data_IF_655021768812
#
_entry.id   IF_655021768812
#
_cell.length_a   1.000
_cell.length_b   1.000
_cell.length_c   1.000
_cell.angle_alpha   90.00
_cell.angle_beta   90.00
_cell.angle_gamma   90.00
#
_symmetry.space_group_name_H-M   'P 1'
#
loop_
_entity.id
_entity.type
_entity.pdbx_description
1 polymer ?
#
# COMPACT_ATOMS: atom_id res chain seq x y z
N UNK A 1 -11.89 -25.85 -18.41
CA UNK A 1 -11.11 -25.44 -17.26
C UNK A 1 -11.89 -24.18 -16.62
N UNK A 2 -12.41 -24.22 -15.78
CA UNK A 2 -12.68 -23.15 -15.18
C UNK A 2 -11.89 -22.36 -14.26
N UNK A 3 -11.96 -21.10 -14.97
CA UNK A 3 -11.10 -19.84 -14.37
C UNK A 3 -11.01 -19.91 -12.89
N UNK A 4 -10.33 -20.09 -12.90
CA UNK A 4 -10.11 -19.85 -10.48
C UNK A 4 -10.20 -18.29 -10.76
N UNK A 5 -11.17 -18.05 -10.12
CA UNK A 5 -11.33 -16.82 -9.59
C UNK A 5 -10.07 -15.88 -8.96
N UNK A 6 -9.57 -14.67 -9.88
CA UNK A 6 -8.40 -14.66 -8.93
C UNK A 6 -8.75 -13.40 -7.90
N UNK A 7 -7.54 -13.76 -7.09
CA UNK A 7 -7.82 -12.60 -5.72
C UNK A 7 -7.44 -11.26 -5.83
N UNK A 8 -8.23 -10.79 -6.55
CA UNK A 8 -8.21 -9.66 -7.35
C UNK A 8 -9.38 -8.61 -6.99
N UNK A 9 -10.03 -9.17 -5.60
CA UNK A 9 -11.07 -7.87 -5.31
C UNK A 9 -11.17 -7.10 -4.33
N UNK A 10 -11.51 -6.03 -4.25
CA UNK A 10 -11.44 -4.97 -2.91
C UNK A 10 -12.96 -4.61 -1.95
N UNK A 11 -13.23 -5.25 -1.10
CA UNK A 11 -14.33 -5.18 -0.44
C UNK A 11 -14.04 -3.64 0.27
N UNK A 12 -15.21 -2.63 0.32
CA UNK A 12 -15.36 -1.71 0.36
C UNK A 12 -16.60 -1.26 1.08
N UNK A 13 -16.49 -1.52 3.02
CA UNK A 13 -17.70 -1.17 3.48
C UNK A 13 -18.15 -0.29 4.31
N UNK A 14 -18.97 0.31 4.69
CA UNK A 14 -19.58 1.36 5.26
C UNK A 14 -20.84 1.67 5.55
N UNK A 15 -21.98 2.45 6.54
CA UNK A 15 -23.22 3.17 6.63
C UNK A 15 -23.14 3.67 5.05
N UNK A 16 -24.39 3.61 4.52
CA UNK A 16 -24.51 4.69 3.52
C UNK A 16 -24.33 5.96 3.73
N UNK A 17 -23.83 6.81 2.91
CA UNK A 17 -23.30 8.12 3.32
C UNK A 17 -21.85 8.24 3.58
N UNK A 18 -21.44 7.58 3.94
CA UNK A 18 -19.91 7.66 4.62
C UNK A 18 -18.69 7.74 3.33
N UNK A 19 -19.30 8.44 1.96
CA UNK A 19 -18.79 9.08 1.10
C UNK A 19 -17.56 7.63 0.60
N UNK A 20 -17.92 6.60 0.73
CA UNK A 20 -17.16 5.20 -0.03
C UNK A 20 -17.09 5.69 -1.50
N UNK A 21 -17.76 6.19 -2.11
CA UNK A 21 -17.34 6.32 -3.32
C UNK A 21 -16.46 7.31 -3.79
N UNK A 22 -16.96 8.87 -3.09
CA UNK A 22 -15.40 9.55 -3.72
C UNK A 22 -14.31 8.74 -3.14
N UNK A 23 -14.33 7.84 -1.91
CA UNK A 23 -12.91 7.83 -1.39
C UNK A 23 -12.38 6.75 -2.48
N UNK A 24 -12.76 5.88 -3.20
CA UNK A 24 -12.42 5.05 -4.00
C UNK A 24 -12.38 5.68 -5.54
N UNK A 25 -13.27 6.40 -5.95
CA UNK A 25 -12.97 7.65 -7.47
C UNK A 25 -11.58 8.31 -6.96
N UNK A 26 -11.41 8.62 -5.63
CA UNK A 26 -10.13 9.53 -5.22
C UNK A 26 -8.59 8.50 -5.59
N UNK A 27 -8.91 7.29 -4.98
CA UNK A 27 -7.87 6.07 -5.24
C UNK A 27 -7.90 5.61 -6.77
N UNK A 28 -8.93 5.92 -7.07
CA UNK A 28 -8.77 5.46 -9.04
C UNK A 28 -8.04 6.53 -9.78
N UNK A 29 -8.51 7.77 -9.55
CA UNK A 29 -8.36 9.05 -10.22
C UNK A 29 -7.24 9.74 -10.19
N UNK A 30 -6.84 9.62 -8.80
CA UNK A 30 -5.26 10.40 -7.91
C UNK A 30 -5.54 11.81 -7.50
N UNK A 31 -7.02 11.72 -7.82
CA UNK A 31 -7.51 13.33 -7.61
C UNK A 31 -7.85 13.18 -6.22
N UNK A 32 -7.12 14.67 -5.38
CA UNK A 32 -7.37 14.75 -4.00
C UNK A 32 -8.92 14.69 -3.68
N UNK A 33 -9.52 13.98 -2.90
CA UNK A 33 -11.18 13.96 -2.30
C UNK A 33 -11.82 15.82 -1.96
N UNK A 34 -12.37 15.98 -2.97
CA UNK A 34 -13.16 17.14 -2.63
C UNK A 34 -14.52 17.05 -2.30
N UNK A 35 -14.36 17.27 -0.95
CA UNK A 35 -15.55 17.19 0.06
C UNK A 35 -16.56 18.00 -0.31
N UNK A 36 -16.75 18.81 -1.33
CA UNK A 36 -17.83 19.68 -1.77
C UNK A 36 -18.87 19.49 -2.82
N UNK A 37 -18.57 17.95 -3.72
CA UNK A 37 -19.88 17.54 -4.19
C UNK A 37 -19.64 15.88 -4.20
N UNK A 38 -20.49 16.02 -3.29
CA UNK A 38 -21.79 14.53 -3.06
C UNK A 38 -22.14 14.11 -4.58
N UNK A 39 -21.38 13.54 -5.35
CA UNK A 39 -21.91 12.61 -6.35
C UNK A 39 -22.79 11.40 -5.07
N UNK A 40 -24.06 11.43 -6.26
CA UNK A 40 -24.81 9.94 -5.19
C UNK A 40 -24.43 8.89 -5.14
N UNK A 41 -23.64 8.90 -4.23
CA UNK A 41 -22.18 7.96 -3.70
C UNK A 41 -22.81 7.02 -2.93
N UNK A 42 -24.08 5.99 -3.15
CA UNK A 42 -24.63 4.39 -2.39
C UNK A 42 -25.13 3.48 -3.50
N UNK A 43 -24.76 3.75 -4.49
CA UNK A 43 -25.14 2.18 -5.11
C UNK A 43 -24.72 1.18 -4.47
N UNK A 44 -25.24 0.61 -3.48
CA UNK A 44 -25.34 -0.88 -3.16
C UNK A 44 -24.73 -2.24 -4.46
N UNK A 45 -23.56 -2.55 -3.75
CA UNK A 45 -23.55 -3.41 -4.81
C UNK A 45 -22.50 -2.89 -6.01
N UNK A 46 -21.82 -1.60 -6.33
CA UNK A 46 -21.47 -1.26 -7.04
C UNK A 46 -20.41 -1.83 -7.35
N UNK A 47 -19.57 -1.60 -8.86
CA UNK A 47 -18.38 -2.64 -9.08
C UNK A 47 -17.61 -1.66 -10.09
N UNK A 48 -16.36 -1.32 -9.39
CA UNK A 48 -15.57 -0.29 -9.86
C UNK A 48 -14.23 -0.99 -10.75
N UNK A 49 -13.85 -1.15 -11.69
CA UNK A 49 -12.56 -1.66 -12.40
C UNK A 49 -11.22 -0.75 -12.38
N UNK A 50 -10.50 -1.00 -11.58
CA UNK A 50 -9.07 -0.63 -11.38
C UNK A 50 -8.12 -1.16 -11.94
N UNK A 51 -7.77 -0.58 -13.25
CA UNK A 51 -5.67 -0.89 -13.89
C UNK A 51 -5.14 -0.11 -13.13
N UNK A 52 -4.21 -1.29 -12.00
CA UNK A 52 -3.23 -0.66 -11.52
C UNK A 52 -2.20 -1.10 -12.26
N UNK A 53 -1.05 0.23 -11.73
CA UNK A 53 -0.07 -0.35 -12.66
C UNK A 53 1.11 1.13 -11.82
N UNK A 54 1.87 0.00 -11.00
CA UNK A 54 3.13 0.43 -10.56
C UNK A 54 4.94 0.42 -11.10
N UNK A 55 6.15 0.97 -11.06
CA UNK A 55 7.12 0.55 -11.52
C UNK A 55 7.34 -0.97 -12.19
N UNK A 56 6.69 -1.96 -11.33
CA UNK A 56 7.71 -3.15 -11.41
C UNK A 56 6.48 -4.14 -11.65
N UNK A 57 4.74 -3.72 -11.80
CA UNK A 57 3.93 -4.83 -11.94
C UNK A 57 3.01 -3.86 -12.30
N UNK A 58 1.69 -4.52 -13.23
CA UNK A 58 0.46 -4.49 -13.67
C UNK A 58 -0.38 -4.99 -12.71
N UNK A 59 -1.63 -4.81 -12.40
CA UNK A 59 -2.88 -5.75 -11.91
C UNK A 59 -4.08 -5.16 -12.80
N UNK A 60 -4.90 -5.89 -12.80
CA UNK A 60 -6.48 -5.44 -12.56
C UNK A 60 -7.41 -5.74 -11.70
N UNK A 61 -7.75 -4.65 -10.81
CA UNK A 61 -8.52 -4.50 -9.66
C UNK A 61 -9.97 -4.84 -9.90
N UNK A 62 -10.68 -4.71 -8.77
CA UNK A 62 -12.23 -4.49 -8.77
C UNK A 62 -12.29 -4.20 -7.39
N UNK A 63 -13.22 -2.89 -7.63
CA UNK A 63 -13.51 -2.77 -5.83
C UNK A 63 -14.98 -2.84 -6.01
N UNK A 64 -15.39 -3.80 -4.98
CA UNK A 64 -16.97 -4.08 -4.76
C UNK A 64 -17.50 -2.97 -3.34
N UNK A 65 -18.50 -2.03 -3.84
CA UNK A 65 -18.96 -1.19 -2.62
C UNK A 65 -20.16 -1.75 -2.40
N UNK A 66 -20.15 -1.72 -1.32
CA UNK A 66 -21.38 -2.30 -0.25
C UNK A 66 -21.82 -1.39 1.17
N UNK A 67 -22.84 -1.83 1.48
CA UNK A 67 -23.11 -1.13 2.76
C UNK A 67 -23.76 -2.19 3.96
N UNK A 68 -23.05 -1.59 4.95
CA UNK A 68 -23.44 -2.19 5.77
C UNK A 68 -24.76 -1.86 7.11
N UNK A 69 -25.18 -2.51 7.85
CA UNK A 69 -25.86 -2.81 8.63
C UNK A 69 -25.89 -2.25 9.93
N UNK A 70 -26.68 -1.68 10.96
CA UNK A 70 -26.37 -2.06 12.30
C UNK A 70 -26.17 -2.88 13.10
N UNK A 71 -25.89 -3.68 13.36
CA UNK A 71 -25.48 -5.15 14.27
C UNK A 71 -26.43 -4.74 15.69
N UNK A 72 -27.00 -5.64 16.21
CA UNK A 72 -28.07 -5.90 17.27
C UNK A 72 -26.94 -5.95 18.16
N UNK A 73 -27.28 -5.19 19.55
CA UNK A 73 -26.46 -4.93 20.42
C UNK A 73 -25.79 -5.84 21.31
N UNK A 74 -26.38 -7.24 20.93
CA UNK A 74 -26.28 -8.32 21.74
C UNK A 74 -25.39 -9.19 21.14
N UNK A 75 -24.94 -8.95 19.41
CA UNK A 75 -24.02 -9.52 18.98
C UNK A 75 -22.71 -9.00 18.82
N UNK A 76 -22.86 -7.40 19.19
CA UNK A 76 -21.85 -6.58 18.91
C UNK A 76 -21.04 -6.90 20.42
N UNK A 77 -21.56 -6.45 21.64
CA UNK A 77 -21.01 -7.42 22.97
C UNK A 77 -20.47 -8.61 22.71
N UNK A 78 -20.83 -9.68 22.31
CA UNK A 78 -20.61 -10.94 22.29
C UNK A 78 -19.09 -11.15 21.11
N UNK A 79 -19.39 -10.62 20.56
CA UNK A 79 -18.03 -10.33 19.02
C UNK A 79 -17.08 -9.48 20.38
N UNK A 80 -17.08 -8.25 20.34
CA UNK A 80 -16.24 -7.64 20.83
C UNK A 80 -15.57 -8.53 22.23
N UNK A 81 -15.86 -9.09 22.83
CA UNK A 81 -15.41 -10.64 23.68
C UNK A 81 -15.11 -11.59 23.19
N UNK A 82 -15.04 -11.84 22.06
CA UNK A 82 -14.99 -13.28 20.83
C UNK A 82 -13.33 -12.70 20.46
N UNK A 83 -13.34 -11.30 19.90
CA UNK A 83 -11.98 -10.93 19.49
C UNK A 83 -10.99 -10.42 20.09
N UNK A 84 -11.71 -10.11 21.48
CA UNK A 84 -10.55 -9.36 22.62
C UNK A 84 -9.95 -10.82 23.57
N UNK A 85 -10.20 -12.56 23.22
CA UNK A 85 -10.01 -13.40 24.04
C UNK A 85 -9.39 -14.56 22.69
N UNK A 86 -8.12 -14.76 22.37
CA UNK A 86 -7.43 -15.51 21.41
C UNK A 86 -7.25 -16.76 21.51
N UNK A 87 -7.66 -16.96 23.07
CA UNK A 87 -7.33 -18.73 23.65
C UNK A 87 -9.23 -19.24 23.46
N UNK A 88 -10.24 -18.21 22.87
CA UNK A 88 -11.12 -18.62 22.36
C UNK A 88 -10.97 -18.95 20.91
N UNK A 89 -10.23 -19.14 19.95
CA UNK A 89 -9.83 -19.38 18.80
C UNK A 89 -9.58 -21.01 18.82
N UNK A 90 -9.04 -21.72 19.82
CA UNK A 90 -8.99 -22.87 19.33
C UNK A 90 -9.84 -24.04 19.74
N UNK A 91 -10.33 -24.58 17.91
CA UNK A 91 -10.65 -25.86 17.72
C UNK A 91 -12.01 -26.58 17.80
N UNK A 92 -12.80 -25.82 19.21
CA UNK A 92 -13.92 -26.13 19.04
C UNK A 92 -15.10 -25.20 19.58
N UNK A 93 -15.02 -23.93 19.27
CA UNK A 93 -16.42 -23.03 19.79
C UNK A 93 -16.23 -22.04 18.27
N UNK A 94 -16.93 -22.87 16.92
CA UNK A 94 -17.06 -22.16 15.57
C UNK A 94 -18.57 -21.81 15.62
N UNK A 95 -19.17 -21.54 16.82
CA UNK A 95 -19.83 -20.54 16.90
C UNK A 95 -19.97 -18.81 17.58
N UNK A 96 -19.72 -18.74 15.83
CA UNK A 96 -19.53 -17.44 15.96
C UNK A 96 -20.84 -16.29 15.65
N UNK A 97 -21.19 -15.27 16.30
CA UNK A 97 -22.58 -14.61 16.49
C UNK A 97 -22.65 -13.65 14.87
N UNK A 98 -22.26 -14.92 13.42
CA UNK A 98 -22.70 -14.17 12.96
C UNK A 98 -23.70 -14.79 12.24
N UNK A 99 -24.98 -14.22 11.16
CA UNK A 99 -25.74 -14.95 10.62
C UNK A 99 -25.33 -15.86 9.73
N UNK A 100 -26.05 -17.25 9.87
CA UNK A 100 -25.25 -18.37 8.50
C UNK A 100 -25.33 -17.93 7.70
N UNK A 101 -25.71 -17.02 7.18
CA UNK A 101 -26.03 -16.70 6.04
C UNK A 101 -24.63 -15.62 5.25
N UNK A 102 -24.62 -15.18 6.40
CA UNK A 102 -23.54 -14.05 6.46
C UNK A 102 -22.10 -14.81 6.54
N UNK A 103 -21.89 -16.06 7.29
CA UNK A 103 -20.93 -16.66 7.54
C UNK A 103 -20.82 -17.48 5.72
N UNK A 104 -21.84 -18.01 5.26
CA UNK A 104 -21.49 -18.59 4.06
C UNK A 104 -21.06 -17.52 3.42
N UNK A 105 -21.60 -16.23 3.21
CA UNK A 105 -21.32 -15.23 2.09
C UNK A 105 -19.60 -14.81 2.11
N UNK A 106 -18.95 -15.09 3.47
CA UNK A 106 -17.81 -15.40 3.95
C UNK A 106 -16.79 -16.04 3.35
N UNK A 107 -17.32 -17.14 3.18
CA UNK A 107 -16.44 -18.11 2.55
C UNK A 107 -16.42 -17.93 1.02
N UNK A 108 -17.61 -17.48 0.81
CA UNK A 108 -17.20 -17.27 -0.84
C UNK A 108 -16.49 -16.32 -0.98
N UNK A 109 -16.99 -14.74 -0.23
CA UNK A 109 -15.55 -13.89 -0.62
C UNK A 109 -14.21 -14.05 -0.25
N UNK A 110 -13.96 -15.22 0.69
CA UNK A 110 -12.41 -15.39 0.56
C UNK A 110 -11.74 -15.79 -0.18
N UNK A 111 -12.56 -16.25 -1.60
CA UNK A 111 -12.09 -17.16 -2.48
C UNK A 111 -11.39 -16.02 -3.59
N UNK A 112 -11.75 -14.62 -3.87
CA UNK A 112 -11.96 -13.85 -4.38
C UNK A 112 -11.26 -12.05 -4.18
N UNK A 113 -11.30 -12.18 -2.78
CA UNK A 113 -11.10 -10.76 -1.72
C UNK A 113 -9.72 -10.93 -1.09
N UNK A 114 -9.22 -10.18 -1.38
CA UNK A 114 -7.66 -9.76 -0.80
C UNK A 114 -7.50 -8.52 0.00
N UNK A 115 -8.15 -7.59 -0.60
CA UNK A 115 -8.43 -6.17 0.80
C UNK A 115 -9.74 -6.11 0.93
N UNK A 116 -10.04 -5.57 2.18
CA UNK A 116 -11.23 -5.02 2.58
C UNK A 116 -10.65 -3.11 3.20
N UNK A 117 -11.81 -2.49 2.85
CA UNK A 117 -11.58 -1.14 3.43
C UNK A 117 -12.83 -1.37 4.14
N UNK A 118 -12.77 -1.11 5.09
CA UNK A 118 -14.19 -0.38 6.42
C UNK A 118 -13.68 1.16 6.69
N UNK A 119 -15.08 1.71 6.05
CA UNK A 119 -15.48 2.91 6.15
C UNK A 119 -16.03 3.54 7.32
N UNK A 120 -15.92 4.46 8.05
CA UNK A 120 -17.10 4.77 8.90
C UNK A 120 -16.97 6.34 9.35
N UNK A 121 -17.94 6.83 9.70
CA UNK A 121 -17.91 7.96 10.36
C UNK A 121 -18.12 8.16 11.95
N UNK A 122 -16.82 9.11 12.22
CA UNK A 122 -16.87 9.21 13.90
C UNK A 122 -18.02 10.19 14.44
N UNK A 123 -18.54 11.16 13.75
CA UNK A 123 -19.46 11.60 13.87
C UNK A 123 -20.98 11.20 14.53
N UNK A 124 -20.77 9.48 13.82
CA UNK A 124 -21.41 8.23 14.45
C UNK A 124 -20.94 7.00 14.76
N UNK A 125 -19.99 7.10 16.03
CA UNK A 125 -19.62 6.45 16.97
C UNK A 125 -19.87 4.67 16.36
N UNK A 126 -21.45 4.21 16.59
CA UNK A 126 -22.01 3.38 16.20
C UNK A 126 -21.79 2.78 14.78
N UNK A 127 -22.01 4.04 13.76
CA UNK A 127 -20.74 3.08 12.45
C UNK A 127 -19.81 1.99 12.88
N UNK A 128 -18.48 2.70 13.94
CA UNK A 128 -17.89 2.23 14.17
C UNK A 128 -18.00 0.35 14.32
N UNK A 129 -18.85 -0.20 14.63
CA UNK A 129 -19.34 -1.65 15.28
C UNK A 129 -19.40 -1.87 14.22
N UNK A 130 -20.05 -1.65 13.38
CA UNK A 130 -20.41 -2.56 11.64
C UNK A 130 -18.92 -3.10 11.60
N UNK A 131 -18.13 -2.74 11.76
CA UNK A 131 -16.91 -3.40 11.51
C UNK A 131 -16.53 -5.09 11.65
N UNK A 132 -17.03 -5.48 12.99
CA UNK A 132 -17.22 -6.63 14.26
C UNK A 132 -16.86 -8.03 13.01
N UNK A 133 -18.04 -7.82 11.81
CA UNK A 133 -18.55 -9.16 11.01
C UNK A 133 -17.26 -9.00 10.19
N UNK A 134 -16.39 -8.21 9.74
CA UNK A 134 -15.55 -8.02 8.99
C UNK A 134 -14.40 -8.10 9.56
N UNK A 135 -14.00 -7.87 10.73
CA UNK A 135 -12.91 -8.81 11.83
C UNK A 135 -13.32 -9.97 11.84
N UNK A 136 -13.73 -10.43 11.90
CA UNK A 136 -14.19 -11.52 11.96
C UNK A 136 -13.61 -12.17 10.94
N UNK A 137 -14.04 -11.94 9.89
CA UNK A 137 -13.55 -12.33 8.27
C UNK A 137 -12.11 -12.12 7.96
N UNK A 138 -11.55 -11.12 8.57
CA UNK A 138 -10.04 -11.08 8.51
C UNK A 138 -9.27 -12.03 9.30
N UNK A 139 -9.72 -12.63 10.45
CA UNK A 139 -9.30 -12.89 11.37
C UNK A 139 -9.11 -14.68 10.74
N UNK A 140 -10.39 -14.89 10.13
CA UNK A 140 -10.39 -16.59 9.53
C UNK A 140 -9.82 -16.40 8.05
N UNK A 141 -9.84 -16.10 7.52
CA UNK A 141 -9.41 -15.81 5.92
C UNK A 141 -8.01 -15.04 5.64
N UNK A 142 -7.80 -13.70 6.27
CA UNK A 142 -6.20 -12.89 6.21
C UNK A 142 -5.80 -12.35 4.78
N UNK A 143 -7.07 -11.76 4.55
CA UNK A 143 -6.92 -11.18 3.46
C UNK A 143 -5.36 -10.27 3.34
N UNK A 144 -4.52 -9.94 1.89
CA UNK A 144 -3.59 -8.98 2.25
C UNK A 144 -3.34 -7.23 3.02
N UNK A 145 -4.96 -7.30 2.63
CA UNK A 145 -5.19 -5.81 3.18
C UNK A 145 -6.09 -5.18 3.78
N UNK A 146 -5.93 -4.64 4.96
CA UNK A 146 -7.11 -4.22 6.18
C UNK A 146 -7.22 -2.90 6.64
N UNK A 147 -8.02 -2.04 5.85
CA UNK A 147 -7.95 -0.94 6.63
C UNK A 147 -9.05 -0.17 7.04
N UNK A 148 -8.98 0.14 8.15
CA UNK A 148 -9.85 1.17 8.89
C UNK A 148 -9.95 2.77 8.94
N UNK A 149 -10.54 3.37 7.66
CA UNK A 149 -11.04 4.34 7.08
C UNK A 149 -11.67 5.51 8.10
N UNK A 150 -11.47 6.51 9.03
CA UNK A 150 -12.46 7.48 9.49
C UNK A 150 -12.91 8.58 8.58
N UNK A 151 -13.65 8.87 7.95
CA UNK A 151 -14.23 9.49 7.24
C UNK A 151 -15.77 10.89 8.06
N UNK A 152 -15.24 11.99 7.65
CA UNK A 152 -16.68 12.69 8.73
C UNK A 152 -17.48 13.34 7.56
N UNK A 153 -18.60 13.19 7.02
CA UNK A 153 -19.50 13.51 6.00
C UNK A 153 -19.59 15.28 6.03
N UNK A 154 -19.17 15.90 7.25
CA UNK A 154 -19.70 16.99 7.64
C UNK A 154 -17.97 17.99 7.27
N UNK A 155 -16.88 17.06 7.22
CA UNK A 155 -15.34 17.45 6.84
C UNK A 155 -15.21 17.78 8.61
N UNK A 156 -15.71 17.71 10.11
CA UNK A 156 -15.42 17.88 11.13
C UNK A 156 -15.01 17.38 11.81
N UNK A 157 -13.51 17.12 12.48
CA UNK A 157 -12.67 16.37 13.38
C UNK A 157 -13.60 16.07 14.77
N UNK A 158 -13.31 14.87 14.64
CA UNK A 158 -13.98 14.23 16.05
C UNK A 158 -12.88 13.58 16.63
N UNK A 159 -12.51 13.93 17.99
CA UNK A 159 -11.38 13.73 19.17
C UNK A 159 -11.95 12.69 19.80
N UNK A 160 -13.24 12.52 19.83
CA UNK A 160 -13.89 11.50 20.74
C UNK A 160 -13.34 10.15 20.15
N UNK A 161 -13.23 9.40 21.03
CA UNK A 161 -12.80 7.79 20.80
C UNK A 161 -11.63 7.39 19.83
N UNK A 162 -10.99 8.11 19.22
CA UNK A 162 -10.09 8.12 18.40
C UNK A 162 -9.05 7.22 19.01
N UNK A 163 -8.40 6.91 20.28
CA UNK A 163 -7.80 6.17 20.88
C UNK A 163 -8.20 5.10 20.94
N UNK A 164 -9.49 4.62 21.01
CA UNK A 164 -10.20 3.96 21.53
C UNK A 164 -9.98 2.75 20.04
N UNK A 165 -10.15 3.36 19.08
CA UNK A 165 -10.68 2.89 17.70
C UNK A 165 -9.55 2.58 17.21
N UNK A 166 -8.47 3.54 16.81
CA UNK A 166 -6.68 2.98 17.03
C UNK A 166 -6.13 2.07 17.33
N UNK A 167 -6.54 2.16 18.54
CA UNK A 167 -5.65 0.81 19.72
C UNK A 167 -6.54 -0.63 19.01
N UNK A 168 -8.27 -0.48 18.72
CA UNK A 168 -8.39 -1.86 18.51
C UNK A 168 -8.76 -2.25 16.87
N UNK A 169 -7.88 -1.37 16.19
CA UNK A 169 -7.79 -1.30 15.06
C UNK A 169 -6.00 -2.28 15.17
N UNK A 170 -5.13 -2.04 15.38
CA UNK A 170 -4.34 -2.20 15.71
C UNK A 170 -4.11 -3.69 16.18
N UNK A 171 -4.62 -3.62 17.41
CA UNK A 171 -4.85 -5.27 17.68
C UNK A 171 -5.88 -6.29 17.14
N UNK A 172 -6.12 -5.84 16.36
CA UNK A 172 -7.29 -6.60 15.03
C UNK A 172 -6.60 -7.44 13.86
N UNK A 173 -5.08 -6.20 13.61
CA UNK A 173 -4.67 -6.24 12.45
C UNK A 173 -4.70 -5.57 11.26
N UNK A 174 -5.76 -4.51 11.87
CA UNK A 174 -6.37 -3.38 10.52
C UNK A 174 -5.34 -2.08 11.33
N UNK A 175 -4.88 -1.19 9.79
CA UNK A 175 -4.21 -0.37 9.70
C UNK A 175 -5.45 0.86 9.89
N UNK A 176 -4.82 1.53 10.88
CA UNK A 176 -6.18 2.82 11.01
C UNK A 176 -5.60 4.23 9.99
N UNK A 177 -6.52 4.85 9.44
CA UNK A 177 -6.81 5.37 8.08
C UNK A 177 -7.76 7.01 8.95
N UNK A 178 -6.84 8.18 9.68
CA UNK A 178 -8.11 9.33 10.28
C UNK A 178 -7.77 10.53 8.90
N UNK A 179 -9.08 10.05 7.90
CA UNK A 179 -9.15 11.01 6.47
C UNK A 179 -10.00 12.29 7.13
N UNK A 180 -10.10 12.39 8.28
CA UNK A 180 -10.76 13.62 9.36
C UNK A 180 -9.44 14.71 10.28
N UNK A 181 -8.33 14.11 9.89
CA UNK A 181 -6.80 14.57 10.61
C UNK A 181 -7.02 15.96 9.36
N UNK A 182 -6.98 16.73 10.14
CA UNK A 182 -6.35 18.45 9.47
C UNK A 182 -4.97 18.80 9.56
N UNK A 183 -3.92 17.97 10.64
CA UNK A 183 -2.80 18.45 10.53
C UNK A 183 -2.20 17.81 9.27
N UNK A 184 -1.62 19.10 8.70
CA UNK A 184 -1.06 18.57 7.20
C UNK A 184 0.46 17.79 7.50
N UNK A 185 0.78 17.38 8.68
CA UNK A 185 2.03 16.77 8.30
C UNK A 185 1.29 15.14 8.57
N UNK A 186 0.32 15.08 8.88
CA UNK A 186 -0.77 13.54 9.10
C UNK A 186 -0.04 12.63 7.59
N UNK A 187 0.26 11.63 8.12
CA UNK A 187 0.52 10.56 7.03
C UNK A 187 -1.32 9.62 6.66
N UNK A 188 -1.71 10.31 7.37
CA UNK A 188 -3.32 9.49 6.92
C UNK A 188 -4.14 10.29 6.19
N UNK A 189 -3.76 9.58 4.86
CA UNK A 189 -4.15 10.32 3.07
C UNK A 189 -4.94 9.45 2.56
N UNK A 190 -5.48 9.81 1.23
CA UNK A 190 -5.80 8.81 0.65
C UNK A 190 -4.42 8.79 -0.19
N UNK A 191 -3.73 9.00 -0.46
CA UNK A 191 -2.44 8.47 -0.73
C UNK A 191 -1.72 7.11 -0.06
N UNK A 192 -2.07 7.46 1.13
CA UNK A 192 -1.63 5.55 2.10
C UNK A 192 -2.74 5.04 1.86
N UNK A 193 -3.81 5.03 1.53
CA UNK A 193 -4.69 4.17 1.21
C UNK A 193 -4.27 3.78 0.44
N UNK A 194 -3.92 4.08 -1.00
CA UNK A 194 -3.65 3.88 -2.30
C UNK A 194 -2.15 3.46 -2.26
N UNK A 195 -1.07 3.54 -1.27
CA UNK A 195 0.08 2.95 -1.19
C UNK A 195 -0.08 1.62 -0.63
N UNK A 196 -1.20 1.32 0.10
CA UNK A 196 -1.01 0.10 1.03
C UNK A 196 -1.36 -0.74 -0.33
N UNK A 197 -2.79 -0.05 -1.20
CA UNK A 197 -3.00 -1.21 -2.32
C UNK A 197 -2.12 -1.61 -3.30
N UNK A 198 -1.02 -0.74 -3.60
CA UNK A 198 -0.17 -0.49 -4.39
C UNK A 198 1.28 -1.50 -4.14
N UNK A 199 1.03 -1.61 -2.53
CA UNK A 199 2.38 -2.72 -2.20
C UNK A 199 1.94 -3.90 -2.10
N UNK A 200 0.22 -4.17 -2.43
CA UNK A 200 0.06 -5.77 -1.85
C UNK A 200 0.45 -6.13 -3.25
N UNK A 201 0.16 -7.83 -2.66
CA UNK A 201 0.71 -9.20 -3.73
C UNK A 201 -0.51 -9.51 -4.31
N UNK A 202 -0.54 -9.19 -5.25
CA UNK A 202 -2.24 -9.22 -6.37
C UNK A 202 -1.68 -10.67 -7.07
N UNK A 203 -3.10 -11.48 -7.16
CA UNK A 203 -3.09 -12.85 -7.77
C UNK A 203 -3.32 -13.03 -9.31
N UNK A 204 -3.07 -11.64 -9.61
CA UNK A 204 -3.18 -11.78 -11.22
C UNK A 204 -2.15 -10.46 -11.24
N UNK A 205 -0.96 -10.02 -10.83
CA UNK A 205 -0.06 -9.44 -11.07
C UNK A 205 1.03 -9.50 -12.54
N UNK A 206 0.83 -9.01 -13.17
CA UNK A 206 2.18 -8.93 -14.52
C UNK A 206 3.23 -7.66 -14.24
N UNK A 207 4.33 -8.63 -14.42
CA UNK A 207 5.50 -7.91 -14.40
C UNK A 207 5.65 -6.41 -15.50
N UNK A 208 5.93 -5.64 -15.67
CA UNK A 208 6.42 -4.73 -16.67
C UNK A 208 7.32 -4.73 -16.94
N UNK A 209 7.57 -5.65 -18.57
CA UNK A 209 8.52 -5.76 -19.23
C UNK A 209 8.98 -4.28 -19.68
N UNK A 210 9.46 -3.58 -19.39
CA UNK A 210 10.27 -2.65 -20.02
C UNK A 210 10.56 -2.71 -21.27
N UNK A 211 10.06 -2.41 -22.31
CA UNK A 211 10.74 -2.51 -23.89
C UNK A 211 12.24 -2.00 -23.78
N UNK A 212 13.68 -3.19 -23.77
CA UNK A 212 14.70 -2.20 -24.17
C UNK A 212 14.48 -2.23 -25.45
N UNK A 213 14.66 -0.47 -25.38
CA UNK A 213 14.76 -0.16 -26.78
C UNK A 213 16.11 0.15 -27.26
N UNK A 214 17.03 -1.04 -27.69
CA UNK A 214 17.90 -1.21 -28.23
C UNK A 214 18.17 -0.66 -29.76
N UNK A 215 17.26 0.04 -30.11
CA UNK A 215 18.04 0.25 -31.41
C UNK A 215 17.09 2.56 -31.21
N UNK A 216 17.78 3.17 -30.75
CA UNK A 216 18.13 4.48 -31.73
C UNK A 216 19.20 4.82 -31.82
N UNK A 217 19.21 5.10 -32.92
CA UNK A 217 20.79 5.46 -33.86
C UNK A 217 20.91 7.05 -32.63
N UNK A 218 22.56 7.49 -33.00
CA UNK A 218 22.75 8.73 -32.43
C UNK A 218 21.94 9.47 -33.21
N UNK A 219 20.61 10.41 -33.03
CA UNK A 219 20.44 11.64 -34.26
C UNK A 219 21.33 12.98 -33.78
N UNK A 220 22.43 13.10 -34.58
CA UNK A 220 23.17 14.66 -34.35
C UNK A 220 22.82 15.48 -34.11
N UNK A 221 23.23 16.47 -33.75
CA UNK A 221 23.11 17.99 -33.70
C UNK A 221 23.09 18.34 -35.35
N UNK A 222 21.90 19.98 -35.23
CA UNK A 222 21.55 20.67 -36.20
C UNK A 222 22.29 21.79 -36.10
N UNK A 223 23.24 22.43 -37.08
CA UNK A 223 23.64 24.21 -36.78
C UNK A 223 22.61 24.80 -36.73
N UNK A 224 23.05 26.34 -36.06
CA UNK A 224 22.53 27.30 -36.20
C UNK A 224 22.17 27.49 -37.44
N UNK A 225 20.89 28.50 -37.72
CA UNK A 225 20.54 29.10 -38.95
C UNK A 225 19.65 30.18 -38.59
N UNK A 226 19.79 31.50 -39.31
CA UNK A 226 19.30 33.01 -38.71
C UNK A 226 17.61 33.23 -38.95
N UNK A 227 17.38 33.85 -38.57
CA UNK A 227 15.94 34.24 -38.29
C UNK A 227 15.78 35.28 -39.55
N UNK A 228 14.15 35.82 -39.24
CA UNK A 228 14.18 37.01 -39.51
C UNK A 228 12.77 37.41 -38.53
N UNK A 229 12.82 38.61 -37.45
CA UNK A 229 12.24 39.69 -36.78
C UNK A 229 10.75 39.63 -37.04
N UNK A 230 9.76 39.50 -36.37
CA UNK A 230 8.63 40.64 -35.98
C UNK A 230 8.46 41.05 -34.91
N UNK A 231 8.69 42.06 -34.71
CA UNK A 231 8.68 42.79 -33.56
C UNK A 231 7.62 43.48 -32.53
N UNK A 232 7.75 43.79 -30.91
CA UNK A 232 6.33 43.95 -29.73
C UNK A 232 5.27 42.68 -29.44
N UNK A 233 5.68 42.57 -27.78
CA UNK A 233 5.92 43.53 -27.19
C UNK A 233 5.92 43.04 -25.40
N UNK A 234 6.56 43.58 -24.62
CA UNK A 234 6.43 42.88 -22.97
C UNK A 234 5.81 42.58 -22.27
N UNK A 235 5.96 41.73 -21.11
CA UNK A 235 5.37 41.97 -19.57
C UNK A 235 6.26 41.23 -19.61
N UNK A 236 7.07 41.38 -18.16
CA UNK A 236 7.62 40.12 -17.54
C UNK A 236 6.93 39.99 -16.49
N UNK A 237 7.02 38.41 -16.01
CA UNK A 237 6.96 37.87 -14.55
C UNK A 237 7.88 36.77 -14.76
N UNK A 238 8.80 36.74 -13.35
CA UNK A 238 9.59 35.26 -13.20
C UNK A 238 9.13 34.56 -13.01
N UNK A 239 9.65 33.04 -13.62
CA UNK A 239 9.26 32.03 -13.07
C UNK A 239 10.67 31.67 -12.43
N UNK A 240 10.13 30.81 -11.09
CA UNK A 240 11.33 29.98 -10.54
C UNK A 240 11.69 29.02 -11.03
N UNK A 241 13.07 29.17 -11.31
CA UNK A 241 13.79 27.46 -11.92
C UNK A 241 13.90 26.54 -10.73
N UNK A 242 12.40 25.25 -11.00
CA UNK A 242 13.07 24.34 -10.33
C UNK A 242 14.26 23.78 -10.49
N UNK A 243 15.30 23.61 -9.41
CA UNK A 243 16.28 22.86 -9.10
C UNK A 243 15.85 21.57 -8.92
N UNK A 244 15.59 20.85 -10.01
CA UNK A 244 15.53 18.69 -9.74
C UNK A 244 16.89 18.42 -8.73
N UNK A 245 16.11 18.33 -7.88
CA UNK A 245 16.88 17.90 -6.69
C UNK A 245 17.62 16.15 -7.08
N UNK A 246 18.22 15.94 -7.97
CA UNK A 246 18.23 14.72 -8.43
C UNK A 246 18.53 13.56 -7.14
N UNK A 247 17.36 12.23 -7.42
CA UNK A 247 17.77 12.24 -6.18
C UNK A 247 19.11 11.13 -5.86
N UNK A 248 19.73 10.88 -4.50
CA UNK A 248 20.87 10.47 -4.55
C UNK A 248 21.01 9.21 -4.81
N UNK A 249 19.46 8.10 -5.17
CA UNK A 249 19.32 6.84 -6.17
C UNK A 249 19.65 7.17 -7.28
N UNK A 250 19.01 7.82 -7.67
CA UNK A 250 19.49 8.30 -9.16
C UNK A 250 20.50 7.89 -10.07
N UNK A 251 20.92 6.26 -9.96
CA UNK A 251 22.23 5.96 -10.49
C UNK A 251 22.54 4.89 -9.75
N UNK A 252 21.97 3.99 -8.66
CA UNK A 252 21.95 2.64 -7.98
C UNK A 252 22.11 1.52 -8.75
N UNK A 253 20.76 1.67 -10.10
CA UNK A 253 20.76 0.51 -11.21
C UNK A 253 21.66 0.94 -12.18
N UNK A 254 22.29 1.99 -12.01
CA UNK A 254 23.81 2.01 -13.25
C UNK A 254 24.72 1.57 -12.73
N UNK A 255 25.16 1.69 -11.95
CA UNK A 255 26.30 1.18 -10.62
C UNK A 255 26.26 -0.65 -10.64
N UNK A 256 24.86 -0.74 -10.33
CA UNK A 256 24.46 -2.58 -10.13
C UNK A 256 24.86 -3.00 -11.50
N UNK A 257 24.34 -2.27 -12.46
CA UNK A 257 24.77 -2.66 -14.12
C UNK A 257 25.93 -3.45 -14.09
N UNK A 258 27.32 -2.46 -13.64
CA UNK A 258 28.32 -2.13 -14.11
C UNK A 258 29.48 -3.71 -12.73
N UNK A 259 29.07 -3.57 -11.89
CA UNK A 259 29.26 -4.64 -11.18
C UNK A 259 29.83 -5.88 -11.31
N UNK A 260 30.77 -6.29 -11.36
CA UNK A 260 31.65 -7.73 -11.59
C UNK A 260 30.83 -8.45 -10.94
N UNK A 261 30.36 -9.28 -11.28
CA UNK A 261 29.58 -10.59 -10.74
C UNK A 261 30.48 -11.60 -9.86
N UNK A 262 31.95 -11.46 -10.37
CA UNK A 262 32.65 -12.45 -9.43
C UNK A 262 33.23 -11.63 -7.58
N UNK A 263 32.58 -10.20 -8.12
CA UNK A 263 32.88 -9.45 -6.44
C UNK A 263 31.86 -9.58 -5.65
N UNK A 264 30.52 -9.52 -6.31
CA UNK A 264 29.10 -9.74 -5.51
C UNK A 264 29.47 -11.70 -5.21
N UNK A 265 29.90 -12.18 -5.67
CA UNK A 265 29.77 -13.36 -5.52
C UNK A 265 30.77 -13.80 -4.54
N UNK A 266 32.17 -13.43 -4.39
CA UNK A 266 33.10 -13.03 -3.28
C UNK A 266 32.24 -12.54 -2.12
N UNK A 267 31.67 -11.55 -2.09
CA UNK A 267 30.84 -10.93 -0.80
C UNK A 267 30.50 -11.76 -0.24
N UNK A 268 29.20 -12.24 -0.80
CA UNK A 268 28.03 -13.56 -0.89
C UNK A 268 28.93 -14.03 0.59
N UNK A 269 29.98 -14.85 -0.38
CA UNK A 269 31.04 -15.88 0.64
C UNK A 269 31.42 -15.74 1.95
N UNK A 270 31.92 -14.45 1.80
CA UNK A 270 32.04 -13.38 3.07
C UNK A 270 31.15 -13.53 3.98
N UNK A 271 30.37 -13.20 3.75
CA UNK A 271 28.57 -12.37 4.64
C UNK A 271 28.53 -14.07 5.06
N UNK A 272 28.42 -15.02 4.16
CA UNK A 272 27.28 -16.29 4.50
C UNK A 272 27.85 -17.84 4.72
N UNK A 273 29.13 -18.15 4.20
CA UNK A 273 30.04 -19.05 3.98
C UNK A 273 30.88 -19.27 5.33
N UNK A 274 30.63 -18.67 6.34
CA UNK A 274 31.68 -19.28 7.71
C UNK A 274 31.18 -20.63 8.07
N UNK A 275 32.13 -20.95 8.49
CA UNK A 275 32.89 -22.47 8.63
C UNK A 275 32.34 -22.64 10.41
N UNK A 276 31.56 -22.36 10.77
CA UNK A 276 31.13 -22.24 11.95
C UNK A 276 29.45 -22.41 12.24
N UNK A 277 29.04 -23.60 12.60
CA UNK A 277 27.91 -24.69 12.45
C UNK A 277 27.30 -23.58 13.47
N UNK A 278 27.69 -22.93 14.41
CA UNK A 278 26.78 -21.97 15.75
C UNK A 278 26.98 -20.09 14.87
N UNK A 279 27.29 -20.57 13.88
CA UNK A 279 26.93 -18.41 13.53
C UNK A 279 25.85 -18.43 13.04
N UNK A 280 25.05 -18.20 13.83
CA UNK A 280 23.74 -17.90 14.41
C UNK A 280 23.54 -16.19 13.38
N UNK A 281 22.11 -16.11 13.11
CA UNK A 281 22.01 -14.57 12.27
C UNK A 281 22.59 -13.17 12.92
N UNK A 282 22.76 -13.22 13.75
CA UNK A 282 23.73 -12.59 14.89
C UNK A 282 25.25 -12.32 14.30
N UNK A 283 25.99 -13.05 13.78
CA UNK A 283 27.35 -13.09 13.55
C UNK A 283 27.06 -12.76 11.93
N UNK A 284 25.96 -12.53 10.98
CA UNK A 284 26.10 -12.11 9.69
C UNK A 284 25.75 -10.81 9.66
N UNK A 285 24.52 -10.13 11.02
CA UNK A 285 24.39 -8.61 10.75
C UNK A 285 25.71 -8.02 11.59
N UNK A 286 26.35 -8.64 12.37
CA UNK A 286 27.75 -8.56 12.88
C UNK A 286 28.96 -8.09 11.66
N UNK A 287 28.43 -8.92 10.12
CA UNK A 287 29.75 -8.92 9.75
C UNK A 287 28.90 -7.68 8.33
N UNK A 288 27.33 -7.26 8.50
CA UNK A 288 26.87 -6.28 7.33
C UNK A 288 27.24 -5.14 7.97
N UNK A 289 27.16 -5.30 9.18
CA UNK A 289 26.59 -3.88 10.15
C UNK A 289 28.83 -3.42 10.06
N UNK A 290 30.02 -4.28 9.66
CA UNK A 290 31.33 -3.90 9.69
C UNK A 290 31.69 -3.41 8.25
N UNK A 291 30.81 -4.27 7.21
CA UNK A 291 31.08 -3.83 5.24
C UNK A 291 30.19 -2.47 5.75
N UNK A 292 29.21 -2.07 6.40
CA UNK A 292 28.68 -0.47 6.01
C UNK A 292 29.71 0.59 6.93
N UNK A 293 30.44 -0.08 7.96
CA UNK A 293 30.85 1.00 8.46
C UNK A 293 31.98 1.16 7.96
N UNK A 294 32.58 0.25 7.31
CA UNK A 294 33.88 0.48 6.02
C UNK A 294 32.92 1.55 4.58
N UNK A 295 32.01 1.40 4.02
CA UNK A 295 31.49 2.10 3.13
C UNK A 295 31.68 3.65 3.98
N UNK A 296 31.25 4.01 4.66
CA UNK A 296 30.88 4.69 5.73
C UNK A 296 32.78 5.92 5.75
N UNK A 297 33.18 5.18 5.15
CA UNK A 297 34.85 5.59 5.37
C UNK A 297 35.22 5.44 4.26
N UNK A 298 34.52 5.29 3.03
CA UNK A 298 34.63 5.49 1.80
C UNK A 298 34.65 6.98 0.80
N UNK A 299 35.39 7.15 -0.38
CA UNK A 299 35.32 8.04 -1.10
C UNK A 299 33.92 7.74 -2.05
N UNK A 300 32.75 8.78 -1.96
CA UNK A 300 31.80 8.96 -2.45
C UNK A 300 31.24 7.77 -3.81
N UNK A 301 32.01 7.69 -4.75
CA UNK A 301 32.76 6.96 -5.87
C UNK A 301 32.15 5.76 -5.53
N UNK A 302 33.15 5.18 -4.69
CA UNK A 302 33.86 3.79 -4.25
C UNK A 302 33.23 3.39 -3.00
N UNK A 303 32.25 4.16 -2.11
CA UNK A 303 31.17 3.75 -1.50
C UNK A 303 30.02 3.56 -1.90
N UNK A 304 29.54 4.23 -3.14
CA UNK A 304 28.37 3.59 -4.09
C UNK A 304 28.32 2.56 -4.70
N UNK A 305 29.84 2.20 -5.29
CA UNK A 305 30.31 0.70 -5.72
C UNK A 305 30.28 -0.53 -4.79
N UNK A 306 30.84 -0.28 -3.98
CA UNK A 306 30.53 -0.84 -2.75
C UNK A 306 29.37 -1.35 -1.34
N UNK A 307 28.63 0.09 -1.64
CA UNK A 307 27.08 -0.41 -1.53
C UNK A 307 26.53 -1.31 -2.42
N UNK A 308 26.56 -1.01 -3.63
CA UNK A 308 25.44 -2.01 -4.80
C UNK A 308 26.31 -3.61 -4.70
N UNK A 309 27.60 -3.54 -4.44
CA UNK A 309 28.18 -5.06 -3.95
C UNK A 309 27.25 -5.68 -2.83
N UNK A 310 27.31 -4.83 -1.55
CA UNK A 310 26.88 -5.38 -0.33
C UNK A 310 25.11 -5.77 -0.59
N UNK A 311 24.49 -4.60 -1.29
CA UNK A 311 22.86 -5.13 -1.53
C UNK A 311 22.74 -5.85 -2.40
N UNK A 312 23.56 -6.43 -3.32
CA UNK A 312 23.52 -6.97 -4.29
C UNK A 312 23.86 -8.81 -3.60
N UNK A 313 24.60 -8.61 -3.09
CA UNK A 313 25.13 -9.68 -2.37
C UNK A 313 24.23 -9.95 -0.95
N UNK A 314 23.58 -9.25 -0.68
CA UNK A 314 21.91 -9.57 0.20
C UNK A 314 21.24 -10.43 -0.49
N UNK A 315 20.73 -9.83 -1.37
CA UNK A 315 19.46 -10.15 -2.36
C UNK A 315 19.61 -11.57 -2.72
N UNK A 316 20.81 -11.72 -3.27
CA UNK A 316 21.39 -13.11 -3.11
C UNK A 316 20.52 -14.65 -2.55
N UNK A 317 20.63 -13.83 -1.14
CA UNK A 317 20.29 -14.84 -0.43
C UNK A 317 18.69 -15.12 -0.23
N UNK A 318 17.35 -13.57 -0.53
CA UNK A 318 16.02 -13.83 -0.78
C UNK A 318 15.91 -14.38 -2.02
N UNK A 319 16.36 -14.96 -2.96
CA UNK A 319 16.18 -15.76 -4.07
C UNK A 319 16.54 -17.13 -4.22
#
# INVERSE_FOLDING_TARGET
MTDVAAKNKILVLGRPKVNKAQIVNSVVSKTPLDYATAIDDDEDGAKIEWSLRTRYYQAQLEFWVDNTEHLPSSQIDHMKEWLANPDLHSEATSDIPVDPSIAQLQEHLSEVVDAVIFVFDPADPSSFTDILPWARFAKLHAPGVLLCVAVSADGKPVEANKDEWFEWCVANGWEWLDLTDTDPDTEYTVERLREALESNEWANMEPIKKPLNHNAPPAATPVIAEAPSITAQDTATAEPQEQETKSEWDGFDDVARTLDPARVDAMHQALFSGENENDDMAGVLARIRSVRDEISQMDQEKARTRAAELAMAVAKMLT
#
